data_IF_046623910085
#
_entry.id   IF_046623910085
#
_cell.length_a   1.000
_cell.length_b   1.000
_cell.length_c   1.000
_cell.angle_alpha   90.00
_cell.angle_beta   90.00
_cell.angle_gamma   90.00
#
_symmetry.space_group_name_H-M   'P 1'
#
loop_
_entity.id
_entity.type
_entity.pdbx_description
1 polymer ?
#
# COMPACT_ATOMS: atom_id res chain seq x y z
N UNK A 1 -23.48 5.28 -11.36
CA UNK A 1 -24.71 6.17 -10.10
C UNK A 1 -24.94 7.45 -10.95
N UNK A 2 -25.57 8.10 -10.16
CA UNK A 2 -26.60 9.58 -10.58
C UNK A 2 -26.33 10.68 -9.77
N UNK A 3 -25.89 11.73 -10.08
CA UNK A 3 -26.39 13.37 -8.93
C UNK A 3 -27.62 13.65 -9.63
N UNK A 4 -28.58 13.98 -9.38
CA UNK A 4 -29.80 14.81 -9.56
C UNK A 4 -30.25 15.98 -8.71
N UNK A 5 -29.45 17.04 -9.07
CA UNK A 5 -28.89 18.25 -8.20
C UNK A 5 -30.25 19.12 -8.45
N UNK A 6 -30.41 19.44 -7.17
CA UNK A 6 -31.46 20.70 -7.05
C UNK A 6 -31.40 21.91 -7.59
N UNK A 7 -32.29 22.72 -6.58
CA UNK A 7 -32.13 24.09 -6.47
C UNK A 7 -30.45 24.59 -6.28
N UNK A 8 -30.15 25.81 -6.67
CA UNK A 8 -29.35 26.41 -5.68
C UNK A 8 -29.29 26.95 -4.25
N UNK A 9 -28.64 27.07 -3.51
CA UNK A 9 -28.85 26.92 -2.30
C UNK A 9 -27.00 27.89 -1.31
N UNK A 10 -27.48 28.42 -0.32
CA UNK A 10 -26.01 29.35 -0.27
C UNK A 10 -25.17 27.76 0.68
N UNK A 11 -24.43 28.15 0.31
CA UNK A 11 -22.77 26.66 0.77
C UNK A 11 -22.04 27.63 1.59
N UNK A 12 -22.22 27.19 2.94
CA UNK A 12 -20.86 28.29 3.70
C UNK A 12 -19.59 27.60 4.25
N UNK A 13 -19.60 25.86 3.39
CA UNK A 13 -17.99 25.48 3.11
C UNK A 13 -17.21 26.02 2.84
N UNK A 14 -16.40 25.73 3.62
CA UNK A 14 -14.86 25.98 3.03
C UNK A 14 -13.56 25.28 3.06
N UNK A 15 -12.87 25.00 1.82
CA UNK A 15 -11.75 23.88 2.24
C UNK A 15 -10.58 24.76 2.82
N UNK A 16 -10.07 24.10 3.58
CA UNK A 16 -9.04 24.59 3.95
C UNK A 16 -7.53 25.07 3.01
N UNK A 17 -6.37 25.66 3.12
CA UNK A 17 -5.74 25.57 2.37
C UNK A 17 -4.62 24.04 2.72
N UNK A 18 -4.46 24.14 3.98
CA UNK A 18 -4.16 23.57 4.56
C UNK A 18 -4.67 22.15 5.04
N UNK A 19 -5.04 21.03 4.73
CA UNK A 19 -5.88 19.88 5.67
C UNK A 19 -5.22 19.73 6.97
N UNK A 20 -3.75 19.25 7.02
CA UNK A 20 -2.76 18.35 8.05
C UNK A 20 -1.17 18.35 7.62
N UNK A 21 -0.67 18.35 8.95
CA UNK A 21 1.09 18.17 8.29
C UNK A 21 0.99 16.62 8.49
N UNK A 22 1.58 15.90 7.78
CA UNK A 22 2.26 14.88 7.14
C UNK A 22 4.10 14.81 7.78
N UNK A 23 4.07 13.54 9.08
CA UNK A 23 5.64 13.31 8.88
C UNK A 23 6.12 13.12 7.41
N UNK A 24 7.40 13.41 7.11
CA UNK A 24 8.22 13.54 5.65
C UNK A 24 8.68 11.28 6.02
N UNK A 25 8.01 10.96 5.53
CA UNK A 25 8.61 9.52 4.96
C UNK A 25 10.07 9.66 4.23
N UNK A 26 10.90 9.03 5.19
CA UNK A 26 12.58 9.09 4.88
C UNK A 26 12.89 7.71 4.33
N UNK A 27 12.90 7.06 3.52
CA UNK A 27 12.98 5.46 3.48
C UNK A 27 14.75 5.34 4.17
N UNK A 28 15.55 6.42 4.33
CA UNK A 28 16.50 5.95 4.86
C UNK A 28 17.18 6.02 5.81
N UNK A 29 15.59 5.87 6.48
CA UNK A 29 15.61 5.58 8.12
C UNK A 29 14.93 3.97 8.56
N UNK A 30 15.02 3.39 7.14
CA UNK A 30 14.25 2.21 7.34
C UNK A 30 15.41 1.01 7.69
N UNK A 31 14.90 -0.07 8.67
CA UNK A 31 16.09 -1.19 8.74
C UNK A 31 16.22 -1.73 8.31
N UNK A 32 15.24 -2.23 7.30
CA UNK A 32 15.16 -3.23 6.40
C UNK A 32 14.18 -3.31 5.54
N UNK A 33 14.60 -3.90 4.47
CA UNK A 33 14.02 -3.83 3.21
C UNK A 33 13.40 -4.99 2.71
N UNK A 34 11.97 -5.65 2.31
CA UNK A 34 11.48 -6.69 2.39
C UNK A 34 10.46 -6.42 0.85
N UNK A 35 10.52 -8.00 0.20
CA UNK A 35 9.99 -7.97 -0.97
C UNK A 35 8.85 -9.21 -0.67
N UNK A 36 7.64 -8.34 -1.56
CA UNK A 36 6.56 -9.22 -1.19
C UNK A 36 6.31 -9.72 -2.96
N UNK A 37 5.89 -10.92 -3.61
CA UNK A 37 5.84 -11.05 -4.77
C UNK A 37 4.42 -11.72 -4.84
N UNK A 38 3.60 -10.97 -5.01
CA UNK A 38 2.05 -11.28 -5.54
C UNK A 38 1.57 -11.57 -6.57
N UNK A 39 1.49 -13.21 -6.94
CA UNK A 39 1.25 -14.04 -8.17
C UNK A 39 0.41 -14.71 -7.86
N UNK A 40 -0.18 -15.23 -9.32
CA UNK A 40 -1.26 -16.95 -9.11
C UNK A 40 -0.05 -17.88 -9.51
N UNK A 41 0.15 -18.99 -9.17
CA UNK A 41 0.74 -20.15 -9.62
C UNK A 41 0.08 -20.95 -10.23
N UNK A 42 0.08 -21.64 -11.28
CA UNK A 42 0.05 -22.67 -11.91
C UNK A 42 -0.92 -23.99 -11.23
N UNK A 43 -2.18 -24.12 -11.27
CA UNK A 43 -3.27 -24.78 -10.63
C UNK A 43 -3.45 -24.72 -9.36
N UNK A 44 -2.36 -23.64 -8.65
CA UNK A 44 -2.55 -23.21 -6.93
C UNK A 44 -2.73 -22.06 -6.24
N UNK A 45 -3.88 -21.25 -7.28
CA UNK A 45 -4.37 -19.67 -6.94
C UNK A 45 -3.48 -18.90 -6.42
N UNK A 46 -3.86 -18.03 -5.81
CA UNK A 46 -3.32 -16.82 -5.42
C UNK A 46 -1.84 -16.90 -4.51
N UNK A 47 -0.82 -16.36 -4.19
CA UNK A 47 0.14 -16.26 -3.84
C UNK A 47 0.99 -15.26 -3.31
N UNK A 48 1.79 -15.26 -1.69
CA UNK A 48 2.31 -14.10 -1.76
C UNK A 48 3.96 -14.92 -1.70
N UNK A 49 4.87 -14.47 -2.25
CA UNK A 49 6.34 -15.29 -2.32
C UNK A 49 6.05 -16.41 -3.25
N UNK A 50 5.04 -16.82 -3.72
CA UNK A 50 4.77 -18.44 -3.84
C UNK A 50 4.34 -19.55 -2.57
N UNK A 51 3.95 -18.73 -2.07
CA UNK A 51 3.39 -19.55 -0.71
C UNK A 51 1.79 -18.98 -0.48
N UNK A 52 0.92 -19.91 -0.33
CA UNK A 52 -0.56 -19.48 0.23
C UNK A 52 -0.45 -19.67 1.64
N UNK A 53 -2.08 -18.70 1.71
CA UNK A 53 -1.88 -18.29 2.93
C UNK A 53 -1.90 -19.71 4.26
N UNK A 54 -1.20 -19.81 4.85
CA UNK A 54 -1.24 -20.48 6.72
C UNK A 54 -1.26 -20.09 7.68
N UNK A 55 -2.90 -20.26 8.47
CA UNK A 55 -2.95 -19.74 9.81
C UNK A 55 -1.52 -20.11 10.54
N UNK A 56 -1.24 -19.07 11.43
CA UNK A 56 -0.20 -19.22 12.36
C UNK A 56 0.72 -18.99 11.41
N UNK A 57 1.27 -18.89 10.58
CA UNK A 57 2.83 -18.58 9.19
C UNK A 57 2.73 -17.08 9.18
N UNK A 58 3.47 -16.83 9.76
CA UNK A 58 3.97 -15.11 9.56
C UNK A 58 5.63 -15.05 7.97
N UNK A 59 5.07 -14.25 7.46
CA UNK A 59 6.21 -14.21 6.29
C UNK A 59 6.80 -13.04 6.34
N UNK A 60 6.40 -12.15 7.79
CA UNK A 60 7.72 -11.29 8.65
C UNK A 60 7.59 -11.12 9.78
N UNK A 61 8.16 -10.51 10.25
CA UNK A 61 8.56 -10.58 12.08
C UNK A 61 8.95 -8.78 12.05
N UNK A 62 8.18 -7.63 11.55
CA UNK A 62 8.62 -6.48 12.46
C UNK A 62 9.27 -6.40 13.37
N UNK A 63 9.91 -5.09 13.83
CA UNK A 63 9.93 -4.96 15.03
C UNK A 63 9.58 -3.97 15.02
N UNK A 64 8.66 -3.58 16.24
CA UNK A 64 8.08 -2.16 17.34
C UNK A 64 8.96 -1.07 16.82
N UNK A 65 8.42 0.02 16.66
CA UNK A 65 9.34 1.40 16.54
C UNK A 65 10.43 0.99 15.15
N UNK A 66 10.75 0.54 14.58
CA UNK A 66 11.49 0.27 13.57
C UNK A 66 11.24 0.38 12.19
N UNK A 67 10.96 1.18 11.39
CA UNK A 67 10.19 1.62 10.17
C UNK A 67 11.54 0.76 9.37
N UNK A 68 10.68 0.02 8.59
CA UNK A 68 10.75 -0.86 7.13
C UNK A 68 10.46 -0.08 5.74
N UNK A 69 11.07 -0.64 4.65
CA UNK A 69 10.63 -0.48 3.11
C UNK A 69 10.06 -1.47 3.07
N UNK A 70 8.69 -2.02 2.52
CA UNK A 70 8.13 -2.90 1.71
C UNK A 70 7.81 -2.64 0.05
N UNK A 71 8.77 -3.29 -0.28
CA UNK A 71 8.50 -3.28 -2.36
C UNK A 71 7.23 -4.80 -2.27
N UNK A 72 6.28 -4.19 -2.85
CA UNK A 72 5.79 -5.16 -3.58
C UNK A 72 5.22 -4.98 -4.87
N UNK A 73 5.68 -6.29 -5.74
CA UNK A 73 5.69 -6.30 -7.07
C UNK A 73 4.37 -7.51 -7.24
N UNK A 74 3.80 -7.35 -8.58
CA UNK A 74 2.27 -7.81 -8.77
C UNK A 74 2.18 -8.00 -10.11
N UNK A 75 1.63 -9.32 -10.24
CA UNK A 75 1.42 -10.13 -11.83
C UNK A 75 0.48 -9.31 -12.76
N UNK A 76 -0.67 -9.34 -11.57
CA UNK A 76 -1.90 -8.38 -12.27
C UNK A 76 -2.47 -6.90 -11.36
N UNK A 77 -3.32 -6.82 -11.38
CA UNK A 77 -3.56 -5.47 -10.72
C UNK A 77 -4.44 -5.91 -9.15
N UNK A 78 -3.41 -6.04 -7.78
CA UNK A 78 -3.29 -6.41 -6.99
C UNK A 78 -3.67 -5.44 -5.82
N UNK A 79 -4.65 -4.75 -5.30
CA UNK A 79 -4.70 -3.69 -3.81
C UNK A 79 -4.27 -4.00 -2.76
N UNK A 80 -2.94 -4.64 -2.44
CA UNK A 80 -2.15 -4.84 -1.41
C UNK A 80 -2.73 -4.27 0.01
N UNK A 81 -3.50 -4.48 0.90
CA UNK A 81 -3.33 -3.53 2.15
C UNK A 81 -2.62 -4.32 3.35
N UNK A 82 -2.16 -3.63 3.91
CA UNK A 82 -0.91 -4.07 5.28
C UNK A 82 -1.99 -3.68 6.52
N UNK A 83 -1.87 -4.47 7.29
CA UNK A 83 -2.96 -4.63 9.02
C UNK A 83 -1.91 -3.49 9.95
N UNK A 84 -2.04 -2.97 10.67
CA UNK A 84 -1.63 -2.39 12.13
C UNK A 84 -1.17 -0.99 11.77
N UNK A 85 -0.40 -1.09 10.99
CA UNK A 85 0.19 0.51 11.05
C UNK A 85 0.25 1.17 9.31
N UNK A 86 -0.13 2.42 9.71
CA UNK A 86 0.15 3.35 8.21
C UNK A 86 0.63 3.37 7.53
N UNK A 87 1.36 3.35 6.35
CA UNK A 87 2.23 2.96 5.00
C UNK A 87 2.55 4.65 4.37
N UNK A 88 3.77 5.12 4.27
CA UNK A 88 3.95 6.09 3.02
C UNK A 88 4.08 5.70 1.40
N UNK A 89 3.30 5.54 0.52
CA UNK A 89 3.83 5.29 -0.45
C UNK A 89 5.12 5.97 -1.30
N UNK A 90 5.94 5.24 -1.31
CA UNK A 90 7.84 5.68 -1.83
C UNK A 90 7.69 6.14 -3.18
N UNK A 91 7.02 4.99 -3.96
CA UNK A 91 7.52 4.87 -5.22
C UNK A 91 6.44 4.12 -5.93
N UNK A 92 5.83 4.17 -6.98
CA UNK A 92 4.91 3.15 -7.83
C UNK A 92 5.75 3.24 -9.31
N UNK A 93 5.67 2.05 -9.36
CA UNK A 93 5.93 1.88 -10.95
C UNK A 93 4.76 1.59 -12.16
N UNK A 94 4.65 2.05 -13.11
CA UNK A 94 3.87 1.79 -13.74
C UNK A 94 3.59 1.20 -15.02
N UNK A 95 4.68 0.14 -15.23
CA UNK A 95 4.91 -0.75 -16.21
C UNK A 95 5.91 -1.43 -16.19
N UNK A 96 6.39 -3.06 -15.10
CA UNK A 96 7.50 -4.13 -15.41
C UNK A 96 8.61 -3.14 -14.97
N UNK A 97 8.83 -2.39 -14.88
CA UNK A 97 10.67 -1.56 -14.89
C UNK A 97 10.75 -1.84 -13.29
N UNK A 98 11.49 -3.06 -12.95
CA UNK A 98 12.62 -2.62 -11.35
C UNK A 98 13.65 -2.41 -12.15
N UNK A 99 13.42 -0.53 -12.05
CA UNK A 99 15.31 -0.19 -11.83
C UNK A 99 15.92 -0.81 -10.73
N UNK A 100 17.55 -1.03 -11.26
CA UNK A 100 18.02 -1.22 -10.93
C UNK A 100 18.80 -0.70 -9.14
#
# INVERSE_FOLDING_TARGET
MRFAVGSPSSDSSSIPARLSLLPRADASTATVTRDFLFQSVAGGGWTINGEQYRAGRSLATPALGRPEVWRFTTDVHHPVHLRLDQFRVLKRGNAGDIGD
#
